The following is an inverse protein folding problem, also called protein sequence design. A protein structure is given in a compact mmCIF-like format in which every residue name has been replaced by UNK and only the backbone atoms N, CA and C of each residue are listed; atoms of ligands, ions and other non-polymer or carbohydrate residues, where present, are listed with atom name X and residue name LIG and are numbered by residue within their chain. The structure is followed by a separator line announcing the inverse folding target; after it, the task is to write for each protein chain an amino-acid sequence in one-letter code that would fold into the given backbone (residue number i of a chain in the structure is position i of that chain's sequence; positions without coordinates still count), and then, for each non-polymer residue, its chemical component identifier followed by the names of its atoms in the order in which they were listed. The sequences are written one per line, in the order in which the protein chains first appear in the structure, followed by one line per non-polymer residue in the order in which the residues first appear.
data_IF_742916941607
#
_entry.id   IF_742916941607
#
_cell.length_a   1.000
_cell.length_b   1.000
_cell.length_c   1.000
_cell.angle_alpha   90.00
_cell.angle_beta   90.00
_cell.angle_gamma   90.00
#
_symmetry.space_group_name_H-M   'P 1'
#
loop_
_entity.id
_entity.type
_entity.pdbx_description
1 polymer ?
#
# COMPACT_ATOMS: atom_id res chain seq x y z
N UNK A 1 57.01 9.61 -10.12
CA UNK A 1 55.58 8.66 -9.23
C UNK A 1 54.83 8.73 -8.85
N UNK A 2 53.65 9.08 -9.18
CA UNK A 2 52.53 10.12 -8.55
C UNK A 2 51.62 9.02 -8.25
N UNK A 3 51.31 9.22 -7.11
CA UNK A 3 50.29 7.67 -6.41
C UNK A 3 49.24 8.99 -6.11
N UNK A 4 48.33 8.65 -7.28
CA UNK A 4 46.79 9.29 -6.94
C UNK A 4 46.04 9.12 -5.80
N UNK A 5 45.72 9.48 -5.27
CA UNK A 5 44.87 9.15 -3.72
C UNK A 5 43.26 9.46 -4.17
N UNK A 6 41.99 8.40 -4.27
CA UNK A 6 41.02 8.59 -4.29
C UNK A 6 40.78 8.99 -3.33
N UNK A 7 39.34 10.05 -3.07
CA UNK A 7 38.88 9.88 -1.62
C UNK A 7 37.63 8.86 -1.72
N UNK A 8 38.13 8.41 -0.51
CA UNK A 8 36.52 7.71 -0.01
C UNK A 8 35.88 8.07 1.18
N UNK A 9 34.58 7.88 0.91
CA UNK A 9 34.01 8.49 1.84
C UNK A 9 32.77 9.56 1.04
N UNK A 10 32.00 8.74 0.12
CA UNK A 10 30.52 9.02 0.45
C UNK A 10 29.85 7.93 0.99
N UNK A 11 29.17 8.30 2.59
CA UNK A 11 28.48 7.10 2.54
C UNK A 11 26.72 7.55 2.60
N UNK A 12 26.86 7.21 1.51
CA UNK A 12 25.52 7.15 0.86
C UNK A 12 24.56 6.05 2.08
N UNK A 13 23.81 6.82 2.71
CA UNK A 13 22.90 6.67 3.71
C UNK A 13 21.64 6.28 2.59
N UNK A 14 21.36 5.12 3.11
CA UNK A 14 20.12 4.24 2.49
C UNK A 14 18.90 5.56 2.88
N UNK A 15 18.17 5.48 1.77
CA UNK A 15 16.90 6.02 2.04
C UNK A 15 16.00 5.51 3.00
N UNK A 16 15.83 6.24 4.33
CA UNK A 16 14.98 6.04 4.97
C UNK A 16 13.34 5.90 4.65
N UNK A 17 13.18 4.33 4.70
CA UNK A 17 11.78 3.91 4.40
C UNK A 17 10.54 4.86 3.66
N UNK A 18 10.84 4.43 2.74
CA UNK A 18 10.00 4.99 1.67
C UNK A 18 8.47 4.42 1.52
N UNK A 19 8.08 3.80 2.39
CA UNK A 19 6.86 3.72 2.64
C UNK A 19 6.00 3.87 3.63
N UNK A 20 6.78 5.20 4.85
CA UNK A 20 6.00 5.60 5.68
C UNK A 20 5.62 7.52 4.87
N UNK A 21 4.63 7.54 4.62
CA UNK A 21 3.65 8.48 4.51
C UNK A 21 4.71 9.67 3.83
N UNK A 22 3.77 10.24 2.85
CA UNK A 22 3.08 11.48 2.71
C UNK A 22 1.37 11.65 3.62
N UNK A 23 1.38 11.38 5.10
CA UNK A 23 0.46 11.21 5.91
C UNK A 23 -0.46 12.25 5.73
N UNK A 24 0.15 13.56 6.55
CA UNK A 24 -0.74 14.75 6.13
C UNK A 24 -1.85 15.06 4.84
N UNK A 25 -1.04 14.58 3.93
CA UNK A 25 -1.18 14.78 2.65
C UNK A 25 -3.07 13.81 2.23
N UNK A 26 -2.34 12.95 2.81
CA UNK A 26 -3.76 11.59 2.40
C UNK A 26 -4.87 11.34 3.70
N UNK A 27 -4.54 12.66 4.86
CA UNK A 27 -5.58 12.51 6.05
C UNK A 27 -6.76 11.83 5.57
N UNK A 28 -7.28 13.19 4.20
CA UNK A 28 -8.57 13.37 3.63
C UNK A 28 -9.06 11.90 3.04
N UNK A 29 -8.27 10.82 2.58
CA UNK A 29 -8.42 9.89 2.34
C UNK A 29 -8.33 9.20 3.34
N UNK A 30 -8.03 8.55 4.74
CA UNK A 30 -8.31 7.49 5.52
C UNK A 30 -9.45 7.49 6.39
N UNK A 31 -9.95 6.65 6.57
CA UNK A 31 -10.96 5.36 7.36
C UNK A 31 -11.34 5.39 8.66
N UNK A 32 -12.36 5.63 9.56
CA UNK A 32 -11.80 5.21 10.60
C UNK A 32 -13.24 4.70 11.17
N UNK A 33 -14.52 4.22 10.16
CA UNK A 33 -15.22 3.79 10.05
C UNK A 33 -15.49 2.48 10.08
N UNK A 34 -15.39 1.48 11.86
CA UNK A 34 -15.63 -0.12 11.38
C UNK A 34 -16.30 -0.36 10.10
N UNK A 35 -17.41 -0.23 10.20
CA UNK A 35 -18.63 -0.33 8.85
C UNK A 35 -17.73 -0.24 7.33
N UNK A 36 -17.28 0.71 6.73
CA UNK A 36 -16.71 1.47 5.89
C UNK A 36 -15.02 0.24 5.71
N UNK A 37 -14.58 0.03 7.08
CA UNK A 37 -13.30 -0.96 6.69
C UNK A 37 -13.64 -2.22 6.48
N UNK A 38 -14.99 -2.34 7.02
CA UNK A 38 -15.43 -3.88 7.15
C UNK A 38 -16.04 -4.60 5.54
N UNK A 39 -16.50 -3.01 4.69
CA UNK A 39 -16.85 -3.15 3.07
C UNK A 39 -15.87 -3.39 2.60
N UNK A 40 -14.93 -2.31 2.60
CA UNK A 40 -13.67 -2.40 2.11
C UNK A 40 -12.62 -4.12 1.88
N UNK A 41 -12.68 -4.51 3.01
CA UNK A 41 -11.91 -5.75 3.44
C UNK A 41 -12.66 -6.85 2.53
N UNK A 42 -14.14 -6.71 2.85
CA UNK A 42 -15.21 -7.93 2.37
C UNK A 42 -14.67 -8.03 0.83
N UNK A 43 -14.54 -6.38 0.31
CA UNK A 43 -14.99 -6.32 -1.38
C UNK A 43 -13.55 -7.10 -1.59
N UNK A 44 -11.86 -6.85 -0.81
CA UNK A 44 -11.31 -7.41 -1.10
C UNK A 44 -11.04 -8.95 -1.03
N UNK A 45 -11.55 -9.08 -0.47
CA UNK A 45 -11.91 -10.59 -0.39
C UNK A 45 -12.80 -11.32 -1.53
N UNK A 46 -13.77 -10.65 -1.42
CA UNK A 46 -14.60 -11.58 -2.74
C UNK A 46 -14.50 -11.21 -4.01
N UNK A 47 -13.06 -10.25 -4.50
CA UNK A 47 -12.70 -10.24 -5.36
C UNK A 47 -11.16 -11.04 -5.62
N UNK A 48 -10.99 -11.48 -4.69
CA UNK A 48 -9.40 -11.99 -4.52
C UNK A 48 -8.24 -11.45 -4.34
N UNK A 49 -8.53 -10.34 -4.07
CA UNK A 49 -7.09 -9.43 -3.97
C UNK A 49 -6.29 -9.54 -3.74
N UNK A 50 -5.09 -10.06 -4.44
CA UNK A 50 -3.86 -10.05 -4.14
C UNK A 50 -3.12 -8.97 -3.08
N UNK A 51 -3.05 -8.96 -1.86
CA UNK A 51 -2.26 -8.15 -0.82
C UNK A 51 -0.58 -8.33 -0.37
N UNK A 52 -0.39 -7.04 -0.94
CA UNK A 52 1.54 -7.40 -0.27
C UNK A 52 1.61 -6.58 1.30
N UNK A 53 1.98 -7.58 1.86
CA UNK A 53 2.71 -7.40 3.45
C UNK A 53 3.86 -7.75 3.80
N UNK A 54 4.55 -5.92 3.98
CA UNK A 54 5.16 -5.49 4.20
C UNK A 54 5.96 -5.90 5.60
N UNK A 55 6.85 -6.44 6.28
CA UNK A 55 7.20 -6.68 7.86
C UNK A 55 8.82 -6.12 8.32
N UNK A 56 8.90 -5.66 9.43
CA UNK A 56 10.38 -5.86 9.82
C UNK A 56 11.20 -4.18 8.54
N UNK A 57 12.61 -4.47 9.20
CA UNK A 57 12.81 -3.26 8.93
C UNK A 57 13.84 -3.28 7.42
N UNK A 58 13.83 -3.84 6.84
CA UNK A 58 14.47 -4.51 5.43
C UNK A 58 13.38 -4.23 4.32
N UNK A 59 12.54 -3.59 4.67
CA UNK A 59 11.40 -4.13 3.33
C UNK A 59 11.32 -5.22 3.21
N UNK A 60 11.35 -6.23 3.83
CA UNK A 60 11.11 -7.73 3.49
C UNK A 60 9.19 -7.69 2.97
N UNK A 61 9.01 -8.47 2.36
CA UNK A 61 7.52 -8.51 1.91
C UNK A 61 6.95 -10.71 1.57
N UNK A 62 5.72 -10.28 2.02
CA UNK A 62 4.69 -11.40 1.09
C UNK A 62 3.87 -11.27 0.10
N UNK A 63 3.54 -11.70 -0.25
CA UNK A 63 2.39 -11.69 -1.47
C UNK A 63 1.07 -12.60 -0.81
N UNK A 64 0.23 -11.72 -0.09
CA UNK A 64 -1.03 -12.66 0.35
C UNK A 64 -2.63 -12.15 -0.07
N UNK A 65 -3.71 -13.10 0.56
CA UNK A 65 -4.73 -12.60 0.18
C UNK A 65 -5.82 -12.89 1.58
N UNK A 66 -6.74 -12.38 1.21
CA UNK A 66 -8.25 -12.30 2.31
C UNK A 66 -8.59 -13.47 2.80
N UNK A 67 -8.33 -14.68 3.39
CA UNK A 67 -9.47 -15.95 3.29
C UNK A 67 -10.58 -15.40 4.10
N UNK A 68 -10.64 -15.06 5.46
CA UNK A 68 -11.54 -14.84 6.17
C UNK A 68 -11.64 -13.22 6.54
N UNK A 69 -12.76 -13.10 6.84
CA UNK A 69 -13.05 -11.83 7.85
C UNK A 69 -14.09 -12.50 9.25
N UNK A 70 -13.50 -12.46 10.26
CA UNK A 70 -14.35 -12.10 11.31
C UNK A 70 -14.28 -11.26 12.32
N UNK A 71 -15.98 -10.50 12.23
CA UNK A 71 -15.61 -9.14 12.38
C UNK A 71 -16.10 -9.18 13.99
N UNK A 72 -16.62 -10.49 14.55
CA UNK A 72 -16.92 -10.80 16.19
C UNK A 72 -15.71 -10.88 16.89
N UNK A 73 -15.06 -11.78 16.39
CA UNK A 73 -13.32 -11.62 17.15
C UNK A 73 -12.28 -10.76 16.74
N UNK A 74 -12.69 -9.79 15.95
CA UNK A 74 -12.00 -8.56 15.34
C UNK A 74 -10.75 -9.03 14.60
N UNK A 75 -10.91 -10.02 13.88
CA UNK A 75 -9.74 -11.46 13.05
C UNK A 75 -10.03 -10.96 11.66
N UNK A 76 -8.75 -10.75 11.05
CA UNK A 76 -8.47 -11.33 9.27
C UNK A 76 -7.57 -12.52 9.52
N UNK A 77 -7.98 -13.40 8.46
CA UNK A 77 -7.50 -14.71 8.23
C UNK A 77 -6.43 -14.70 6.79
N UNK A 78 -5.50 -14.31 6.68
CA UNK A 78 -4.73 -14.17 5.77
C UNK A 78 -4.19 -15.37 5.46
N UNK A 79 -3.47 -15.37 3.47
CA UNK A 79 -2.98 -16.71 3.33
C UNK A 79 -1.22 -16.74 3.84
N UNK A 80 -1.08 -17.93 4.23
CA UNK A 80 0.24 -18.39 4.80
C UNK A 80 1.34 -18.68 3.57
N UNK A 81 2.39 -17.53 3.94
CA UNK A 81 3.59 -17.77 3.03
C UNK A 81 3.72 -19.14 2.58
N UNK A 82 4.92 -19.53 1.71
CA UNK A 82 5.14 -20.96 1.45
C UNK A 82 7.11 -21.37 1.97
N UNK A 83 7.33 -19.96 2.16
CA UNK A 83 8.76 -19.95 2.65
C UNK A 83 8.63 -19.86 4.46
N UNK A 84 8.76 -20.89 4.91
CA UNK A 84 8.81 -21.29 6.23
C UNK A 84 9.80 -20.03 7.01
N UNK A 85 10.63 -19.69 6.49
CA UNK A 85 11.41 -18.78 7.34
C UNK A 85 10.81 -17.41 7.08
N UNK A 86 10.80 -17.30 5.75
CA UNK A 86 10.09 -15.81 6.17
C UNK A 86 8.50 -15.57 7.04
N UNK A 87 8.01 -17.10 6.79
CA UNK A 87 6.67 -17.21 8.03
C UNK A 87 7.05 -16.53 9.48
N UNK A 88 8.22 -17.42 9.54
CA UNK A 88 8.70 -17.08 11.11
C UNK A 88 9.28 -15.34 11.48
N UNK A 89 9.75 -14.69 10.51
CA UNK A 89 10.14 -13.54 10.10
C UNK A 89 8.60 -12.43 10.72
N UNK A 90 7.95 -12.63 9.79
CA UNK A 90 6.24 -12.69 9.93
C UNK A 90 5.98 -12.12 11.37
N UNK A 91 6.41 -13.98 11.83
CA UNK A 91 5.31 -14.12 12.57
C UNK A 91 6.09 -13.03 14.03
N UNK A 92 7.50 -12.83 14.36
CA UNK A 92 8.22 -11.95 14.81
C UNK A 92 8.24 -10.61 14.75
N UNK A 93 7.15 -10.07 13.56
CA UNK A 93 7.73 -8.50 13.25
C UNK A 93 5.85 -8.19 14.31
N UNK A 94 6.89 -6.72 14.45
CA UNK A 94 5.49 -5.90 15.81
C UNK A 94 4.47 -4.82 14.78
N UNK A 95 5.22 -4.52 13.44
CA UNK A 95 4.60 -4.09 12.69
C UNK A 95 4.39 -4.58 11.27
N UNK A 96 3.04 -4.79 10.93
CA UNK A 96 2.55 -5.14 9.64
C UNK A 96 2.19 -4.02 8.69
N UNK A 97 2.52 -3.95 7.44
CA UNK A 97 1.97 -2.83 6.88
C UNK A 97 1.37 -3.53 5.70
N UNK A 98 0.01 -3.43 4.96
CA UNK A 98 -0.79 -3.72 3.92
C UNK A 98 -0.88 -2.79 2.62
N UNK A 99 -0.31 -3.25 1.79
CA UNK A 99 -0.61 -2.44 -0.05
C UNK A 99 -1.48 -3.51 -0.57
N UNK A 100 -2.50 -3.15 -1.18
CA UNK A 100 -3.08 -3.42 -2.52
C UNK A 100 -3.36 -2.20 -2.91
N UNK A 101 -4.24 -2.74 -4.29
CA UNK A 101 -4.78 -1.77 -5.50
C UNK A 101 -6.10 -2.71 -6.12
N UNK A 102 -6.84 -1.86 -5.78
CA UNK A 102 -8.62 -2.20 -6.37
C UNK A 102 -9.21 -1.20 -6.94
N UNK A 103 -9.72 -1.35 -8.64
CA UNK A 103 -9.86 -0.28 -9.17
C UNK A 103 -9.17 0.67 -9.70
N UNK A 104 -7.68 0.51 -9.55
CA UNK A 104 -6.90 1.50 -9.51
C UNK A 104 -6.43 2.20 -8.58
N UNK A 105 -7.67 2.07 -7.27
CA UNK A 105 -7.63 2.75 -6.21
C UNK A 105 -6.81 2.01 -5.03
N UNK A 106 -5.53 2.90 -4.56
CA UNK A 106 -4.77 2.31 -3.58
C UNK A 106 -5.17 2.40 -1.87
N UNK A 107 -5.37 1.19 -1.68
CA UNK A 107 -5.56 1.00 -0.25
C UNK A 107 -4.09 0.59 0.42
N UNK A 108 -4.10 1.00 1.85
CA UNK A 108 -3.17 0.70 2.97
C UNK A 108 -3.81 0.54 4.62
N UNK A 109 -3.36 -0.29 4.79
CA UNK A 109 -3.68 -0.28 6.64
C UNK A 109 -2.34 -1.01 6.88
N UNK A 110 -2.31 -0.92 8.70
CA UNK A 110 -1.57 -1.68 9.64
C UNK A 110 -2.18 -1.99 10.39
N UNK A 111 -1.22 -3.01 11.14
CA UNK A 111 -2.16 -4.48 11.89
C UNK A 111 -0.72 -4.45 13.10
N UNK A 112 -1.31 -4.42 14.21
CA UNK A 112 -0.02 -4.75 15.35
C UNK A 112 0.03 -6.35 15.45
N UNK A 113 -0.44 -7.11 15.64
CA UNK A 113 -0.71 -8.46 15.58
C UNK A 113 -1.12 -9.37 14.79
N UNK A 114 0.01 -10.17 14.60
CA UNK A 114 -0.02 -11.52 13.98
C UNK A 114 0.13 -12.89 14.72
N UNK A 115 -1.02 -13.65 14.40
CA UNK A 115 -0.64 -15.21 14.80
C UNK A 115 -0.89 -16.04 14.09
N UNK A 116 -0.12 -17.22 13.91
CA UNK A 116 -0.13 -18.46 13.35
C UNK A 116 -1.37 -19.00 13.69
N UNK A 117 -2.70 -19.93 12.29
CA UNK A 117 -3.63 -19.92 13.01
C UNK A 117 -3.44 -21.63 11.79
N UNK A 118 -5.05 -21.77 11.56
CA UNK A 118 -5.53 -22.50 10.58
C UNK A 118 -6.91 -22.55 10.28
N UNK A 119 -7.56 -22.13 8.73
CA UNK A 119 -8.18 -21.99 8.31
C UNK A 119 -7.77 -23.35 6.96
N UNK A 120 -9.49 -23.89 7.08
CA UNK A 120 -9.48 -24.99 6.31
C UNK A 120 -8.65 -26.14 5.91
N UNK A 121 -8.40 -26.44 7.19
CA UNK A 121 -7.12 -27.48 7.23
C UNK A 121 -5.97 -27.17 7.06
N UNK A 122 -5.70 -25.76 6.62
CA UNK A 122 -4.35 -25.46 6.25
C UNK A 122 -3.86 -24.00 7.28
N UNK A 123 -2.88 -24.32 7.32
CA UNK A 123 -2.09 -23.11 7.72
C UNK A 123 -2.18 -21.55 7.38
N UNK A 124 -2.24 -21.00 8.02
CA UNK A 124 -2.81 -19.30 8.07
C UNK A 124 -2.12 -18.35 9.02
N UNK A 125 -2.32 -17.36 8.57
CA UNK A 125 -2.12 -16.09 9.82
C UNK A 125 -3.70 -15.67 10.03
N UNK A 126 -3.50 -15.04 11.03
CA UNK A 126 -4.25 -14.25 11.96
C UNK A 126 -4.03 -13.06 12.09
N UNK A 127 -4.71 -11.45 11.75
CA UNK A 127 -4.34 -10.62 11.86
C UNK A 127 -5.11 -9.96 12.38
N UNK A 128 -5.22 -9.05 13.74
CA UNK A 128 -6.08 -7.74 13.89
C UNK A 128 -7.08 -7.16 12.63
N UNK A 129 -8.39 -6.78 12.55
CA UNK A 129 -8.97 -5.87 11.44
C UNK A 129 -8.68 -4.22 12.30
N UNK A 130 -7.75 -3.72 11.25
CA UNK A 130 -7.36 -2.33 11.43
C UNK A 130 -8.41 -1.12 12.08
N UNK A 131 -7.60 -0.02 12.62
CA UNK A 131 -8.54 1.14 13.24
C UNK A 131 -8.52 1.88 12.30
N UNK A 132 -7.57 2.12 11.19
CA UNK A 132 -8.12 2.79 10.03
C UNK A 132 -7.43 2.38 9.03
N UNK A 133 -7.63 2.61 7.81
CA UNK A 133 -7.70 2.27 6.27
C UNK A 133 -7.34 3.09 5.38
N UNK A 134 -6.34 3.68 4.63
CA UNK A 134 -6.33 5.03 3.78
C UNK A 134 -6.55 3.89 2.62
N UNK A 135 -7.87 4.67 2.02
CA UNK A 135 -8.13 4.88 0.27
C UNK A 135 -8.09 5.80 -0.31
N UNK A 136 -7.14 5.82 -1.10
CA UNK A 136 -6.49 6.90 -1.40
C UNK A 136 -7.09 6.84 -3.18
N UNK A 137 -8.34 7.91 -3.39
CA UNK A 137 -9.03 8.14 -4.42
C UNK A 137 -8.89 9.42 -4.91
N UNK A 138 -7.48 10.10 -5.37
CA UNK A 138 -7.55 11.16 -6.12
C UNK A 138 -8.31 12.08 -7.27
N UNK A 139 -8.79 10.58 -7.47
CA UNK A 139 -9.70 11.56 -9.12
C UNK A 139 -11.07 11.57 -9.22
N UNK A 140 -11.91 12.46 -9.12
CA UNK A 140 -13.22 12.76 -9.32
C UNK A 140 -13.58 12.54 -10.77
N UNK A 141 -12.89 12.67 -11.55
CA UNK A 141 -13.34 12.12 -13.03
C UNK A 141 -12.65 11.11 -13.49
N UNK A 142 -13.88 10.17 -14.42
CA UNK A 142 -13.09 8.93 -14.69
C UNK A 142 -12.39 9.13 -16.06
N UNK A 143 -11.48 8.42 -16.08
CA UNK A 143 -10.38 8.71 -17.42
C UNK A 143 -10.19 7.38 -18.56
N UNK A 144 -10.83 7.73 -19.24
CA UNK A 144 -11.15 6.98 -20.81
C UNK A 144 -9.42 6.89 -21.28
N UNK A 145 -9.23 5.39 -21.33
CA UNK A 145 -8.05 5.40 -22.11
C UNK A 145 -8.01 5.62 -23.46
N UNK A 146 -7.39 6.38 -24.46
CA UNK A 146 -8.02 6.68 -25.38
C UNK A 146 -6.97 5.71 -26.76
N UNK A 147 -7.23 5.32 -27.97
CA UNK A 147 -6.80 4.24 -28.72
C UNK A 147 -5.48 4.70 -29.28
N UNK A 148 -4.10 3.56 -29.05
CA UNK A 148 -2.98 4.38 -29.41
C UNK A 148 -2.82 4.70 -31.21
N UNK A 149 -3.63 3.55 -31.68
CA UNK A 149 -3.87 3.56 -33.18
C UNK A 149 -4.30 4.74 -33.71
N UNK A 150 -5.45 5.47 -32.81
CA UNK A 150 -6.40 6.73 -33.33
C UNK A 150 -5.91 7.80 -31.76
N UNK A 151 -5.23 8.64 -32.25
CA UNK A 151 -5.01 9.55 -30.91
C UNK A 151 -5.47 10.30 -31.13
N UNK A 152 -6.11 10.82 -29.76
CA UNK A 152 -7.54 12.41 -29.77
C UNK A 152 -6.27 13.00 -29.95
N UNK A 153 -6.54 14.74 -30.84
CA UNK A 153 -6.31 15.52 -30.47
C UNK A 153 -6.72 16.51 -29.67
N UNK A 154 -6.28 17.20 -28.75
CA UNK A 154 -6.80 17.85 -27.74
C UNK A 154 -6.26 19.38 -27.82
N UNK A 155 -6.84 20.29 -27.88
CA UNK A 155 -6.85 21.56 -28.25
C UNK A 155 -7.13 22.45 -27.14
N UNK A 156 -5.44 22.69 -26.64
CA UNK A 156 -5.95 23.41 -25.11
C UNK A 156 -5.49 25.03 -25.93
N UNK A 157 -6.55 26.04 -25.45
CA UNK A 157 -6.87 27.81 -25.69
C UNK A 157 -5.09 28.20 -24.37
N UNK A 158 -4.15 28.48 -24.91
CA UNK A 158 -3.54 29.36 -24.13
C UNK A 158 -4.04 30.31 -23.94
N UNK A 159 -4.51 31.39 -22.27
CA UNK A 159 -4.78 32.55 -22.44
C UNK A 159 -3.43 33.33 -21.98
N UNK A 160 -2.76 33.87 -22.66
CA UNK A 160 -1.76 34.52 -22.44
C UNK A 160 -2.20 36.23 -21.61
N UNK A 161 -2.37 36.06 -20.03
CA UNK A 161 -2.50 37.27 -19.37
C UNK A 161 -1.17 38.49 -19.74
N UNK A 162 -1.93 39.68 -20.75
CA UNK A 162 -0.87 40.56 -20.48
C UNK A 162 -0.60 40.65 -19.57
N UNK A 163 0.59 40.86 -18.68
CA UNK A 163 1.14 41.89 -18.07
C UNK A 163 0.78 43.17 -18.58
N UNK A 164 -0.35 44.06 -17.65
CA UNK A 164 -0.07 45.70 -18.22
C UNK A 164 1.42 46.36 -17.65
N UNK A 165 2.15 46.64 -17.96
CA UNK A 165 3.27 47.44 -17.37
C UNK A 165 2.73 48.73 -17.47
N UNK A 166 2.14 48.91 -16.22
CA UNK A 166 2.22 50.59 -16.25
C UNK A 166 3.66 51.33 -16.01
N UNK A 167 3.88 52.36 -16.63
CA UNK A 167 4.90 53.27 -16.81
C UNK A 167 4.30 54.13 -15.90
#
# INVERSE_FOLDING_TARGET
MMKKTYPTDETTSLPEQVWISEDDKNENFRLHSRVDILFILKDLKQSDSLVTLYFGQENSFILTSILHIDSDNNEIIIDYGINATTNQRVLSSNELFFVTRQNRIKIEFTCNQIKKTQYDGKDAFSVNIPESLLRIQRRDNYRISTPIAKPIKCLIPLVMESRSTNA
#
